data_IF_062988278076
#
_entry.id   IF_062988278076
#
_cell.length_a   1.000
_cell.length_b   1.000
_cell.length_c   1.000
_cell.angle_alpha   90.00
_cell.angle_beta   90.00
_cell.angle_gamma   90.00
#
_symmetry.space_group_name_H-M   'P 1'
#
loop_
_entity.id
_entity.type
_entity.pdbx_description
1 polymer ?
#
# COMPACT_ATOMS: atom_id res chain seq x y z
N UNK A 1 10.22 -20.23 2.56
CA UNK A 1 11.60 -20.92 2.11
C UNK A 1 12.18 -19.31 1.79
N UNK A 2 11.54 -18.02 1.25
CA UNK A 2 12.22 -16.94 0.79
C UNK A 2 12.71 -15.92 1.50
N UNK A 3 11.98 -16.20 2.59
CA UNK A 3 12.33 -15.05 4.02
C UNK A 3 13.84 -15.88 4.03
N UNK A 4 14.72 -16.72 4.50
CA UNK A 4 15.58 -17.56 4.72
C UNK A 4 16.92 -17.56 4.14
N UNK A 5 16.39 -17.71 2.25
CA UNK A 5 17.35 -17.57 1.53
C UNK A 5 17.50 -15.96 0.75
N UNK A 6 16.69 -14.82 1.48
CA UNK A 6 16.84 -14.05 0.93
C UNK A 6 18.36 -13.31 1.16
N UNK A 7 18.67 -12.90 0.20
CA UNK A 7 19.94 -11.85 0.40
C UNK A 7 19.60 -10.11 0.76
N UNK A 8 18.49 -10.12 0.32
CA UNK A 8 17.67 -8.49 0.43
C UNK A 8 16.16 -8.35 0.57
N UNK A 9 15.59 -7.69 1.80
CA UNK A 9 14.41 -8.23 2.12
C UNK A 9 14.04 -6.56 1.74
N UNK A 10 12.99 -6.27 1.26
CA UNK A 10 12.23 -5.31 1.17
C UNK A 10 10.86 -5.30 1.98
N UNK A 11 10.87 -3.88 2.36
CA UNK A 11 9.59 -3.59 3.54
C UNK A 11 8.93 -2.31 2.56
N UNK A 12 8.24 -2.70 1.69
CA UNK A 12 7.40 -1.50 0.98
C UNK A 12 5.95 -1.13 1.91
N UNK A 13 5.30 -0.09 1.52
CA UNK A 13 4.15 0.99 2.09
C UNK A 13 5.23 1.32 2.92
N UNK A 14 5.69 1.50 3.68
CA UNK A 14 6.61 2.14 4.66
C UNK A 14 5.78 3.64 5.26
N UNK A 15 5.52 4.47 4.18
CA UNK A 15 4.49 5.77 3.97
C UNK A 15 2.79 5.37 4.72
N UNK A 16 2.40 4.64 4.44
CA UNK A 16 1.29 3.98 5.05
C UNK A 16 0.97 3.71 6.90
N UNK A 17 1.84 2.26 7.04
CA UNK A 17 2.03 1.66 7.90
C UNK A 17 2.63 1.96 9.30
N UNK A 18 1.84 1.66 10.18
CA UNK A 18 2.24 2.20 11.58
C UNK A 18 3.51 1.64 11.90
N UNK A 19 4.51 2.06 12.96
CA UNK A 19 5.81 2.29 13.73
C UNK A 19 5.90 0.96 13.84
N UNK A 20 4.91 0.65 14.91
CA UNK A 20 4.84 -0.76 15.12
C UNK A 20 4.57 -1.68 14.40
N UNK A 21 3.99 -2.06 13.70
CA UNK A 21 4.00 -3.01 12.21
C UNK A 21 5.10 -2.89 11.49
N UNK A 22 5.88 -1.69 11.49
CA UNK A 22 7.48 -1.72 10.72
C UNK A 22 8.54 -2.63 11.52
N UNK A 23 8.55 -2.00 13.43
CA UNK A 23 8.98 -2.99 14.08
C UNK A 23 9.15 -4.61 14.13
N UNK A 24 7.79 -4.77 14.01
CA UNK A 24 7.53 -6.31 14.06
C UNK A 24 8.23 -6.81 12.97
N UNK A 25 7.69 -6.54 11.59
CA UNK A 25 8.38 -7.09 10.55
C UNK A 25 9.76 -7.34 10.96
N UNK A 26 10.53 -5.78 10.92
CA UNK A 26 12.22 -5.95 11.57
C UNK A 26 12.69 -7.16 12.40
N UNK A 27 12.16 -7.12 13.36
CA UNK A 27 12.35 -8.35 14.48
C UNK A 27 12.27 -9.47 14.01
N UNK A 28 10.58 -9.90 12.97
CA UNK A 28 10.91 -11.19 12.46
C UNK A 28 12.25 -11.18 11.60
N UNK A 29 12.37 -10.25 10.69
CA UNK A 29 13.80 -10.80 10.09
C UNK A 29 14.78 -10.70 10.56
N UNK A 30 15.19 -10.29 11.71
CA UNK A 30 16.24 -10.52 12.33
C UNK A 30 16.53 -12.07 13.16
N UNK A 31 14.95 -12.12 13.67
CA UNK A 31 14.92 -13.72 14.08
C UNK A 31 15.26 -14.75 13.18
N UNK A 32 15.06 -14.45 11.95
CA UNK A 32 14.42 -15.41 10.74
C UNK A 32 15.68 -15.00 10.05
N UNK A 33 16.61 -14.26 9.81
CA UNK A 33 17.61 -14.11 8.74
C UNK A 33 18.29 -12.58 9.01
N UNK A 34 19.29 -12.73 9.89
CA UNK A 34 19.87 -11.49 10.27
C UNK A 34 21.04 -11.06 9.59
N UNK A 35 21.12 -11.81 8.31
CA UNK A 35 21.86 -11.45 7.30
C UNK A 35 21.09 -10.78 6.14
N UNK A 36 20.28 -11.02 6.05
CA UNK A 36 19.63 -9.99 4.83
C UNK A 36 19.70 -8.07 4.95
N UNK A 37 19.93 -7.68 3.90
CA UNK A 37 19.70 -6.37 3.97
C UNK A 37 18.47 -5.98 3.99
N UNK A 38 18.06 -4.99 4.95
CA UNK A 38 16.59 -4.55 4.33
C UNK A 38 16.64 -3.16 3.97
N UNK A 39 16.00 -3.32 3.30
CA UNK A 39 15.48 -1.88 2.50
C UNK A 39 13.91 -1.45 3.06
N UNK A 40 13.66 0.48 3.05
CA UNK A 40 12.22 0.44 3.37
C UNK A 40 11.98 1.02 1.94
N UNK A 41 11.02 0.86 1.65
CA UNK A 41 10.38 1.08 0.15
C UNK A 41 9.00 1.99 0.39
N UNK A 42 8.66 3.23 0.01
CA UNK A 42 7.34 4.18 -0.13
C UNK A 42 7.03 3.73 -1.29
N UNK A 43 5.56 3.66 -1.31
CA UNK A 43 4.61 3.26 -2.29
C UNK A 43 3.68 4.08 -2.70
N UNK A 44 4.15 5.38 -2.98
CA UNK A 44 3.40 7.06 -3.14
C UNK A 44 2.42 5.99 -4.35
N UNK A 45 0.93 6.53 -4.34
CA UNK A 45 0.14 6.97 -5.55
C UNK A 45 0.11 8.09 -6.21
N UNK A 46 0.39 7.81 -7.51
CA UNK A 46 0.30 8.83 -8.22
C UNK A 46 -0.60 8.58 -9.65
N UNK A 47 -1.25 9.87 -10.07
CA UNK A 47 -2.09 9.48 -11.58
C UNK A 47 -1.38 10.31 -12.64
N UNK A 48 -1.35 9.72 -13.72
CA UNK A 48 -0.54 10.09 -14.96
C UNK A 48 -1.48 11.08 -15.77
N UNK A 49 -2.42 10.42 -15.48
CA UNK A 49 -3.75 11.70 -16.22
C UNK A 49 -4.69 12.80 -15.66
N UNK A 50 -4.43 13.69 -14.74
CA UNK A 50 -4.86 13.64 -13.54
C UNK A 50 -6.89 14.99 -14.30
N UNK A 51 -6.10 14.82 -15.34
CA UNK A 51 -7.87 15.52 -16.34
C UNK A 51 -8.73 14.58 -16.28
N UNK A 52 -8.67 13.03 -16.26
CA UNK A 52 -9.28 12.54 -16.86
C UNK A 52 -9.88 12.18 -15.32
N UNK A 53 -9.89 12.43 -14.56
CA UNK A 53 -11.01 12.93 -13.07
C UNK A 53 -11.15 14.16 -12.61
N UNK A 54 -10.88 14.83 -13.41
CA UNK A 54 -11.18 16.56 -13.09
C UNK A 54 -12.61 16.31 -13.27
N UNK A 55 -13.42 17.34 -12.34
CA UNK A 55 -14.87 16.78 -11.74
C UNK A 55 -15.28 15.57 -11.82
N UNK A 56 -15.28 14.10 -11.75
CA UNK A 56 -15.74 13.44 -11.19
C UNK A 56 -15.79 13.58 -9.51
N UNK A 57 -17.06 12.75 -9.17
CA UNK A 57 -17.16 13.24 -7.96
C UNK A 57 -16.89 11.65 -6.55
N UNK A 58 -16.67 11.06 -7.49
CA UNK A 58 -15.39 9.71 -6.96
C UNK A 58 -14.58 8.83 -7.96
N UNK A 59 -13.97 7.96 -7.20
CA UNK A 59 -12.98 7.32 -8.30
C UNK A 59 -12.58 5.97 -7.30
N UNK A 60 -13.00 4.99 -8.10
CA UNK A 60 -12.81 3.75 -7.19
C UNK A 60 -11.40 2.66 -7.63
N UNK A 61 -10.66 2.91 -7.23
CA UNK A 61 -9.52 2.21 -8.05
C UNK A 61 -9.12 0.40 -7.37
N UNK A 62 -9.56 -0.33 -8.02
CA UNK A 62 -9.30 -2.03 -7.68
C UNK A 62 -8.05 -2.39 -8.18
N UNK A 63 -6.98 -2.94 -8.04
CA UNK A 63 -5.90 -3.73 -8.47
C UNK A 63 -5.51 -4.55 -7.67
N UNK A 64 -5.70 -6.18 -8.06
CA UNK A 64 -4.95 -7.08 -7.64
C UNK A 64 -5.92 -8.41 -7.86
N UNK A 65 -5.24 -9.80 -8.10
CA UNK A 65 -5.85 -10.90 -9.07
C UNK A 65 -6.33 -11.41 -7.98
N UNK A 66 -6.17 -11.39 -6.27
CA UNK A 66 -6.49 -12.08 -5.30
C UNK A 66 -8.29 -11.32 -5.48
N UNK A 67 -8.56 -10.34 -5.65
CA UNK A 67 -9.91 -9.62 -5.64
C UNK A 67 -10.98 -10.12 -6.82
N UNK A 68 -10.24 -10.50 -8.22
CA UNK A 68 -10.75 -10.36 -9.25
C UNK A 68 -10.90 -12.01 -9.27
N UNK A 69 -10.01 -12.98 -9.00
CA UNK A 69 -9.94 -14.57 -9.24
C UNK A 69 -9.41 -15.13 -7.75
N UNK A 70 -9.10 -14.45 -6.72
CA UNK A 70 -8.43 -15.40 -5.31
C UNK A 70 -9.45 -15.11 -4.34
N UNK A 71 -10.48 -14.51 -4.11
CA UNK A 71 -11.22 -14.89 -3.08
C UNK A 71 -11.45 -14.27 -1.67
N UNK A 72 -10.88 -13.31 -2.17
CA UNK A 72 -10.65 -12.25 -0.76
C UNK A 72 -12.03 -11.40 -0.61
N UNK A 73 -12.52 -10.89 0.39
CA UNK A 73 -13.74 -10.37 0.31
C UNK A 73 -13.62 -8.93 0.39
N UNK A 74 -12.48 -8.16 0.52
CA UNK A 74 -12.36 -6.69 0.66
C UNK A 74 -11.27 -6.59 -0.36
N UNK A 75 -11.40 -5.35 -1.26
CA UNK A 75 -9.94 -5.00 -2.18
C UNK A 75 -9.37 -3.86 -1.75
N UNK A 76 -8.20 -3.50 -2.68
CA UNK A 76 -7.80 -1.94 -2.53
C UNK A 76 -9.02 -0.97 -2.02
N UNK A 77 -10.30 -0.90 -2.89
CA UNK A 77 -11.28 -0.09 -2.86
C UNK A 77 -12.11 -0.14 -1.80
N UNK A 78 -11.18 -1.27 -0.88
CA UNK A 78 -12.05 -1.40 0.62
C UNK A 78 -10.83 -1.02 1.86
N UNK A 79 -9.77 -1.95 1.65
CA UNK A 79 -9.35 -0.96 2.67
C UNK A 79 -8.25 -0.13 2.44
N UNK A 80 -7.84 0.38 1.68
CA UNK A 80 -7.90 1.70 0.85
C UNK A 80 -8.52 2.45 0.12
N UNK A 81 -10.04 2.51 0.24
CA UNK A 81 -10.68 3.31 -0.46
C UNK A 81 -10.41 4.67 0.02
N UNK A 82 -9.49 5.61 -1.12
CA UNK A 82 -9.31 6.13 -1.33
C UNK A 82 -10.40 7.40 -1.88
N UNK A 83 -11.10 7.92 -0.98
CA UNK A 83 -12.12 8.89 -1.51
C UNK A 83 -10.71 10.38 -1.78
N UNK A 84 -10.43 9.98 -3.09
CA UNK A 84 -10.46 11.28 -3.54
C UNK A 84 -11.29 12.34 -3.51
N UNK A 85 -11.61 13.05 -2.65
CA UNK A 85 -12.47 14.34 -2.87
C UNK A 85 -11.28 15.13 -3.68
N UNK A 86 -12.15 15.45 -4.88
CA UNK A 86 -11.71 16.56 -5.49
C UNK A 86 -12.03 17.95 -5.45
N UNK A 87 -11.69 18.95 -4.54
CA UNK A 87 -12.19 20.19 -4.47
C UNK A 87 -10.67 21.37 -5.47
N UNK A 88 -11.05 21.92 -5.83
CA UNK A 88 -10.82 22.72 -6.84
C UNK A 88 -8.82 23.14 -6.57
N UNK A 89 -8.11 23.03 -5.76
CA UNK A 89 -6.88 22.63 -5.47
C UNK A 89 -6.27 22.13 -4.81
N UNK A 90 -6.90 21.07 -3.79
CA UNK A 90 -6.40 19.96 -3.01
C UNK A 90 -6.53 18.86 -3.12
N UNK A 91 -5.65 17.65 -2.98
CA UNK A 91 -5.91 16.38 -2.86
C UNK A 91 -6.35 15.89 -1.22
N UNK A 92 -7.37 15.17 -0.62
CA UNK A 92 -7.65 14.86 0.65
C UNK A 92 -7.67 13.77 0.50
N UNK A 93 -6.84 12.75 1.59
CA UNK A 93 -7.18 11.36 1.82
C UNK A 93 -7.35 11.24 2.82
N UNK A 94 -8.77 10.88 3.05
CA UNK A 94 -9.43 10.40 4.56
C UNK A 94 -10.00 8.41 4.08
N UNK A 95 -9.29 8.10 5.33
CA UNK A 95 -9.83 6.47 5.48
C UNK A 95 -11.55 6.14 5.47
N UNK A 96 -11.98 5.29 4.87
CA UNK A 96 -13.33 5.04 4.78
C UNK A 96 -13.51 4.77 6.24
N UNK A 97 -14.84 5.52 6.87
CA UNK A 97 -15.25 4.98 8.56
C UNK A 97 -16.00 3.71 8.16
#
# INVERSE_FOLDING_TARGET
>A
TNFRMADVIIINKTDTATSDKIINVQENIKSVNPQAKIVFAESPISIDKPEMIKDRKALVIEDGPTLTHGGMSFGAGFSDLIIVEFGPSKMKFAPAE
#
